data_IF_546389697962
#
_entry.id   IF_546389697962
#
_cell.length_a   1.000
_cell.length_b   1.000
_cell.length_c   1.000
_cell.angle_alpha   90.00
_cell.angle_beta   90.00
_cell.angle_gamma   90.00
#
_symmetry.space_group_name_H-M   'P 1'
#
loop_
_entity.id
_entity.type
_entity.pdbx_description
1 polymer ?
#
# COMPACT_ATOMS: atom_id res chain seq x y z
N UNK A 1 2.36 8.59 0.43
CA UNK A 1 3.25 9.97 0.23
C UNK A 1 2.69 10.45 1.62
N UNK A 2 1.51 11.17 1.76
CA UNK A 2 1.25 11.60 2.95
C UNK A 2 1.27 11.30 4.70
N UNK A 3 1.29 9.56 4.56
CA UNK A 3 1.51 8.90 5.26
C UNK A 3 3.08 8.66 5.90
N UNK A 4 3.95 8.81 4.99
CA UNK A 4 5.69 8.73 5.20
C UNK A 4 5.99 10.02 5.53
N UNK A 5 5.75 11.44 5.25
CA UNK A 5 5.58 12.52 5.94
C UNK A 5 5.24 12.31 7.31
N UNK A 6 3.94 12.21 7.72
CA UNK A 6 3.17 11.92 8.96
C UNK A 6 4.18 10.95 10.07
N UNK A 7 4.82 9.99 9.85
CA UNK A 7 5.72 9.14 10.53
C UNK A 7 6.97 10.07 10.47
N UNK A 8 7.49 10.68 9.68
CA UNK A 8 8.40 11.71 10.19
C UNK A 8 8.14 12.60 11.03
N UNK A 9 7.43 13.41 10.88
CA UNK A 9 6.78 14.02 11.89
C UNK A 9 6.46 13.93 13.30
N UNK A 10 5.98 12.47 13.54
CA UNK A 10 5.78 11.52 14.63
C UNK A 10 6.81 11.23 15.26
N UNK A 11 8.06 11.46 14.62
CA UNK A 11 9.46 11.03 14.96
C UNK A 11 10.31 9.17 14.49
N UNK A 12 9.14 8.60 14.55
CA UNK A 12 9.37 7.64 14.03
C UNK A 12 11.06 7.26 12.70
N UNK A 13 11.76 6.49 13.53
CA UNK A 13 13.41 6.16 12.46
C UNK A 13 12.92 4.72 11.41
N UNK A 14 12.05 3.81 11.96
CA UNK A 14 11.72 2.79 11.17
C UNK A 14 10.53 2.40 10.79
N UNK A 15 10.51 1.98 9.26
CA UNK A 15 8.90 1.48 9.01
C UNK A 15 9.00 0.14 8.38
N UNK A 16 8.50 -1.06 8.73
CA UNK A 16 8.61 -2.46 7.75
C UNK A 16 6.82 -2.73 7.12
N UNK A 17 6.90 -2.68 5.95
CA UNK A 17 5.68 -3.27 5.54
C UNK A 17 6.03 -4.01 4.25
N UNK A 18 4.90 -5.01 4.13
CA UNK A 18 4.77 -5.68 3.08
C UNK A 18 4.63 -5.47 1.46
N UNK A 19 3.60 -4.94 0.74
CA UNK A 19 3.97 -4.91 -0.70
C UNK A 19 4.22 -3.45 -0.79
N UNK A 20 5.05 -3.09 -1.49
CA UNK A 20 5.26 -1.32 -2.53
C UNK A 20 4.35 -1.23 -3.19
N UNK A 21 3.89 0.25 -3.02
CA UNK A 21 2.88 1.15 -3.65
C UNK A 21 2.45 2.05 -5.11
N UNK A 22 2.54 0.75 -5.72
CA UNK A 22 2.52 2.04 -6.82
C UNK A 22 2.28 3.34 -7.55
N UNK A 23 0.92 3.32 -6.78
CA UNK A 23 0.78 4.74 -7.02
C UNK A 23 0.91 5.70 -6.40
N UNK A 24 0.94 5.16 -5.00
CA UNK A 24 1.01 6.63 -4.01
C UNK A 24 2.15 6.66 -3.02
N UNK A 25 3.10 5.20 -3.13
CA UNK A 25 4.22 5.12 -2.50
C UNK A 25 4.93 6.33 -1.76
N UNK A 26 4.89 6.64 -0.44
CA UNK A 26 6.24 7.91 -0.07
C UNK A 26 7.17 7.46 0.04
N UNK A 27 7.67 6.08 0.15
CA UNK A 27 8.98 5.43 0.88
C UNK A 27 9.69 4.68 -0.56
N UNK A 28 9.78 5.74 -1.61
CA UNK A 28 10.78 5.31 -2.47
C UNK A 28 10.08 4.70 -3.50
N UNK A 29 8.92 4.22 -4.12
CA UNK A 29 7.76 3.31 -4.95
C UNK A 29 7.55 4.43 -5.97
N UNK A 30 7.12 6.17 -5.80
CA UNK A 30 6.83 6.77 -6.28
C UNK A 30 7.04 8.26 -6.00
N UNK A 31 7.07 8.95 -4.54
CA UNK A 31 8.36 9.41 -3.89
C UNK A 31 9.00 9.03 -3.16
N UNK A 32 10.41 9.26 -2.56
CA UNK A 32 11.16 9.28 -1.42
C UNK A 32 11.34 10.48 -0.50
N UNK A 33 9.83 10.32 0.04
CA UNK A 33 9.51 11.34 1.29
C UNK A 33 10.49 10.80 2.83
N UNK A 34 10.22 9.19 2.37
CA UNK A 34 10.90 8.93 3.60
C UNK A 34 12.76 9.29 3.92
N UNK A 35 13.28 9.96 3.03
CA UNK A 35 14.63 9.92 2.73
C UNK A 35 15.08 11.37 2.22
N UNK A 36 13.81 11.94 1.57
CA UNK A 36 14.03 13.54 0.91
C UNK A 36 14.56 14.16 2.21
N UNK A 37 15.15 15.31 2.06
CA UNK A 37 15.24 16.48 3.36
C UNK A 37 13.96 17.45 3.30
N UNK A 38 13.47 16.84 4.86
CA UNK A 38 12.47 17.50 5.27
C UNK A 38 13.09 18.25 7.01
N UNK A 39 13.27 19.21 6.70
CA UNK A 39 13.43 20.50 8.19
C UNK A 39 12.58 19.92 9.26
N UNK A 40 13.61 19.89 10.42
CA UNK A 40 12.86 19.67 11.68
C UNK A 40 12.69 17.71 11.70
N UNK A 41 12.94 17.25 11.07
CA UNK A 41 12.55 16.00 11.14
C UNK A 41 13.73 14.63 10.34
N UNK A 42 14.24 13.67 11.16
CA UNK A 42 15.14 12.70 10.85
C UNK A 42 14.38 11.85 9.85
N UNK A 43 15.66 11.20 8.60
CA UNK A 43 15.00 10.05 7.63
C UNK A 43 14.47 8.90 8.08
N UNK A 44 13.26 8.58 7.63
CA UNK A 44 12.78 7.40 8.00
C UNK A 44 13.24 6.29 7.03
N UNK A 45 13.93 5.26 8.22
CA UNK A 45 14.58 3.70 7.34
C UNK A 45 13.46 2.90 7.13
N UNK A 46 13.34 2.28 5.99
CA UNK A 46 11.99 1.63 4.99
C UNK A 46 12.59 0.11 4.64
N UNK A 47 11.85 -0.41 5.37
CA UNK A 47 11.75 -2.02 4.82
C UNK A 47 10.75 -3.12 4.37
N UNK A 48 10.71 -3.08 3.14
CA UNK A 48 9.58 -3.51 2.20
C UNK A 48 9.49 -4.98 1.98
N UNK A 49 8.83 -5.60 1.65
CA UNK A 49 8.55 -7.24 1.11
C UNK A 49 8.26 -7.76 2.23
N UNK A 50 8.30 -7.79 3.18
CA UNK A 50 7.77 -8.56 4.46
C UNK A 50 6.54 -9.55 4.45
N UNK A 51 6.15 -10.45 3.86
CA UNK A 51 4.97 -10.86 3.77
C UNK A 51 4.10 -10.32 2.47
N UNK A 52 4.86 -9.74 1.28
CA UNK A 52 4.35 -8.80 0.35
C UNK A 52 3.61 -9.17 -0.42
N UNK A 53 3.27 -10.60 -0.82
CA UNK A 53 2.70 -11.57 -1.67
C UNK A 53 1.28 -11.72 -0.27
N UNK A 54 1.54 -12.05 0.33
CA UNK A 54 0.18 -12.41 1.02
C UNK A 54 -0.65 -10.64 1.53
N UNK A 55 -0.13 -9.51 1.34
CA UNK A 55 -0.51 -8.13 1.24
C UNK A 55 -1.27 -8.03 0.38
N UNK A 56 -0.44 -8.15 -0.83
CA UNK A 56 -0.93 -7.84 -2.20
C UNK A 56 -2.00 -8.85 -2.63
N UNK A 57 -1.93 -9.80 -2.57
CA UNK A 57 -3.13 -10.98 -2.24
C UNK A 57 -4.36 -10.82 -1.76
N UNK A 58 -4.38 -10.01 -0.42
CA UNK A 58 -5.35 -9.34 0.33
C UNK A 58 -6.32 -7.62 -0.05
N UNK A 59 -4.61 -7.39 -1.28
CA UNK A 59 -5.58 -6.19 -1.75
C UNK A 59 -6.24 -6.37 -3.07
N UNK A 60 -6.08 -7.44 -3.26
CA UNK A 60 -6.95 -7.81 -4.87
C UNK A 60 -8.03 -8.65 -4.65
N UNK A 61 -7.96 -9.06 -3.36
CA UNK A 61 -9.36 -9.61 -2.60
C UNK A 61 -10.24 -8.58 -2.30
N UNK A 62 -10.10 -7.59 -1.79
CA UNK A 62 -10.50 -5.90 -1.34
C UNK A 62 -11.27 -5.52 -2.53
N UNK A 63 -10.27 -5.72 -3.94
CA UNK A 63 -11.33 -5.18 -4.94
C UNK A 63 -11.77 -5.90 -5.95
N UNK A 64 -11.73 -7.46 -5.65
CA UNK A 64 -12.89 -8.16 -5.99
C UNK A 64 -14.19 -8.18 -5.21
N UNK A 65 -14.22 -7.66 -4.50
CA UNK A 65 -15.47 -6.93 -3.73
C UNK A 65 -16.81 -6.40 -4.25
N UNK A 66 -17.58 -5.93 -3.77
CA UNK A 66 -18.23 -4.96 -3.86
C UNK A 66 -18.78 -3.92 -3.13
N UNK A 67 -18.45 -2.90 -2.71
CA UNK A 67 -18.26 -2.16 -1.46
C UNK A 67 -20.18 -1.75 -1.55
N UNK A 68 -20.67 -2.27 -0.44
CA UNK A 68 -22.06 -2.52 0.11
C UNK A 68 -22.51 -1.10 0.54
N UNK A 69 -21.73 -0.25 1.33
CA UNK A 69 -22.28 0.98 1.46
C UNK A 69 -21.95 2.09 0.22
N UNK A 70 -21.55 1.72 -0.55
CA UNK A 70 -21.39 2.46 -1.81
C UNK A 70 -23.03 3.07 -2.60
N UNK A 71 -22.98 4.57 -1.87
CA UNK A 71 -24.15 5.60 -2.36
C UNK A 71 -24.89 4.71 -3.96
N UNK A 72 -24.45 4.73 -4.61
CA UNK A 72 -25.05 3.98 -6.03
C UNK A 72 -24.03 2.25 -6.29
N UNK A 73 -24.76 1.38 -5.38
CA UNK A 73 -24.08 0.18 -5.69
C UNK A 73 -23.90 -0.16 -7.42
N UNK A 74 -22.38 -0.56 -8.24
CA UNK A 74 -22.29 -1.24 -9.03
C UNK A 74 -22.10 -2.80 -8.73
N UNK A 75 -22.73 -3.45 -9.38
CA UNK A 75 -22.83 -5.11 -9.46
C UNK A 75 -21.57 -5.40 -10.02
N UNK A 76 -20.99 -6.71 -9.37
CA UNK A 76 -19.75 -6.75 -10.24
C UNK A 76 -19.64 -8.22 -10.75
N UNK A 77 -21.19 -8.16 -10.09
CA UNK A 77 -21.49 -10.26 -10.28
C UNK A 77 -20.48 -10.74 -11.62
N UNK A 78 -20.44 -10.06 -12.78
CA UNK A 78 -20.07 -10.47 -14.02
C UNK A 78 -19.09 -10.04 -14.65
N UNK A 79 -18.13 -10.08 -13.38
CA UNK A 79 -16.69 -9.99 -14.01
C UNK A 79 -15.35 -11.52 -13.06
N UNK A 80 -16.06 -11.95 -12.43
CA UNK A 80 -15.58 -12.78 -12.24
C UNK A 80 -15.63 -14.43 -13.18
N UNK A 81 -14.77 -14.41 -13.87
CA UNK A 81 -14.00 -14.82 -14.77
C UNK A 81 -12.88 -15.49 -14.87
N UNK A 82 -12.12 -16.08 -14.50
CA UNK A 82 -10.84 -16.91 -13.83
C UNK A 82 -9.81 -15.94 -14.01
N UNK A 83 -8.85 -16.39 -12.83
CA UNK A 83 -7.70 -16.32 -12.59
C UNK A 83 -6.86 -17.28 -11.78
N UNK A 84 -7.27 -18.62 -12.49
CA UNK A 84 -6.09 -19.59 -11.27
C UNK A 84 -5.04 -18.94 -10.72
N UNK A 85 -5.17 -19.38 -8.96
CA UNK A 85 -3.93 -19.28 -8.58
C UNK A 85 -3.21 -20.63 -8.70
N UNK A 86 -2.45 -20.18 -9.72
CA UNK A 86 -1.02 -20.99 -9.41
C UNK A 86 0.23 -20.94 -8.36
N UNK A 87 -0.17 -21.43 -7.19
CA UNK A 87 0.90 -21.74 -6.22
C UNK A 87 2.30 -21.92 -6.91
N UNK A 88 3.19 -21.53 -7.02
CA UNK A 88 4.82 -22.09 -7.39
C UNK A 88 5.16 -21.70 -5.96
#
# INVERSE_FOLDING_TARGET
>A
MMCAGALRLVGLTQVIYGCSNDRFGGCGSVLNIAQDPMPGTLPLQCTSGIEGDEAMRLLKLFYTNTNVNAPQPKDKSKKLKKSSITSE
#
